data_IF_674317740476
#
_entry.id   IF_674317740476
#
_cell.length_a   1.000
_cell.length_b   1.000
_cell.length_c   1.000
_cell.angle_alpha   90.00
_cell.angle_beta   90.00
_cell.angle_gamma   90.00
#
_symmetry.space_group_name_H-M   'P 1'
#
loop_
_entity.id
_entity.type
_entity.pdbx_description
1 polymer ?
#
# COMPACT_ATOMS: atom_id res chain seq x y z
N UNK A 1 -14.04 -26.06 3.06
CA UNK A 1 -13.33 -26.65 2.31
C UNK A 1 -11.62 -26.93 2.58
N UNK A 2 -11.11 -27.88 2.92
CA UNK A 2 -9.67 -27.41 3.51
C UNK A 2 -8.51 -28.09 2.01
N UNK A 3 -7.83 -27.02 1.82
CA UNK A 3 -6.91 -26.85 0.62
C UNK A 3 -5.73 -27.49 0.56
N UNK A 4 -5.46 -27.38 1.99
CA UNK A 4 -4.14 -28.17 2.50
C UNK A 4 -4.58 -29.09 3.94
N UNK A 5 -4.66 -29.97 3.44
CA UNK A 5 -4.91 -30.85 4.61
C UNK A 5 -3.15 -31.02 4.85
N UNK A 6 -2.69 -30.89 5.60
CA UNK A 6 -1.31 -31.12 6.34
C UNK A 6 -1.08 -32.34 7.09
N UNK A 7 -2.15 -33.04 7.22
CA UNK A 7 -2.09 -34.98 7.83
C UNK A 7 -1.63 -34.35 9.17
N UNK A 8 -1.70 -33.30 9.72
CA UNK A 8 -1.13 -32.94 11.42
C UNK A 8 0.30 -32.34 11.42
N UNK A 9 0.92 -32.40 10.51
CA UNK A 9 2.01 -31.66 10.45
C UNK A 9 2.26 -30.52 10.99
N UNK A 10 3.03 -29.77 11.83
CA UNK A 10 2.93 -28.68 11.80
C UNK A 10 4.15 -27.85 11.04
N UNK A 11 3.93 -27.10 10.43
CA UNK A 11 5.01 -25.93 9.49
C UNK A 11 5.90 -24.93 10.26
N UNK A 12 7.26 -25.57 10.35
CA UNK A 12 8.38 -24.57 11.07
C UNK A 12 8.01 -23.00 10.20
N UNK A 13 7.63 -22.01 10.74
CA UNK A 13 7.74 -20.79 9.94
C UNK A 13 8.54 -20.40 10.54
N UNK A 14 8.76 -20.51 12.20
CA UNK A 14 9.89 -19.48 13.04
C UNK A 14 11.20 -19.85 12.61
N UNK A 15 11.28 -21.11 12.25
CA UNK A 15 12.70 -21.31 11.65
C UNK A 15 13.10 -20.68 11.33
N UNK A 16 12.47 -20.13 10.18
CA UNK A 16 12.95 -19.07 8.81
C UNK A 16 12.68 -17.02 9.86
N UNK A 17 12.47 -17.19 10.80
CA UNK A 17 12.35 -15.69 11.46
C UNK A 17 12.89 -14.73 11.15
N UNK A 18 14.55 -15.35 11.80
CA UNK A 18 15.68 -14.50 11.53
C UNK A 18 16.30 -14.07 9.67
N UNK A 19 16.04 -14.78 9.24
CA UNK A 19 15.63 -14.52 7.73
C UNK A 19 14.87 -13.71 7.22
N UNK A 20 13.26 -13.88 7.69
CA UNK A 20 12.84 -12.83 7.25
C UNK A 20 12.75 -11.67 7.91
N UNK A 21 13.22 -11.53 9.19
CA UNK A 21 13.31 -9.89 9.70
C UNK A 21 14.37 -9.40 9.00
N UNK A 22 15.23 -10.06 8.72
CA UNK A 22 16.42 -9.40 7.66
C UNK A 22 16.37 -8.71 6.33
N UNK A 23 15.46 -9.59 5.52
CA UNK A 23 14.74 -9.29 4.38
C UNK A 23 13.92 -7.98 4.76
N UNK A 24 12.99 -8.08 5.35
CA UNK A 24 12.11 -6.92 5.88
C UNK A 24 13.01 -5.63 6.19
N UNK A 25 13.84 -6.15 6.97
CA UNK A 25 15.22 -4.80 7.30
C UNK A 25 15.47 -4.17 6.28
N UNK A 26 15.89 -5.22 5.37
CA UNK A 26 16.31 -4.71 3.68
C UNK A 26 15.55 -4.02 3.44
N UNK A 27 14.25 -4.21 2.94
CA UNK A 27 13.29 -3.41 2.15
C UNK A 27 12.45 -2.54 2.78
N UNK A 28 12.64 -1.82 3.98
CA UNK A 28 12.15 -0.97 5.06
C UNK A 28 13.29 0.02 4.52
N UNK A 29 14.94 -0.42 4.59
CA UNK A 29 15.80 0.38 4.23
C UNK A 29 16.12 0.83 2.69
N UNK A 30 16.22 -0.12 2.09
CA UNK A 30 15.51 0.58 0.39
C UNK A 30 14.64 1.17 0.18
N UNK A 31 13.23 1.22 1.15
CA UNK A 31 12.38 1.88 0.80
C UNK A 31 12.74 3.64 1.25
N UNK A 32 12.94 3.41 2.38
CA UNK A 32 13.57 4.80 3.01
C UNK A 32 14.68 5.38 2.46
N UNK A 33 15.54 4.69 1.76
CA UNK A 33 16.46 5.31 0.17
C UNK A 33 16.12 5.82 -0.24
N UNK A 34 14.90 5.04 -1.05
CA UNK A 34 14.41 5.42 -2.47
C UNK A 34 13.50 6.51 -1.95
N UNK A 35 13.01 6.89 -0.92
CA UNK A 35 12.09 7.95 -0.95
C UNK A 35 12.74 9.15 -0.13
N UNK A 36 14.09 9.39 0.50
CA UNK A 36 14.89 9.95 0.55
C UNK A 36 15.97 10.09 -0.26
N UNK A 37 16.37 10.08 -1.51
CA UNK A 37 17.12 10.09 -2.63
C UNK A 37 16.11 10.65 -3.93
N UNK A 38 15.23 9.64 -4.08
CA UNK A 38 14.07 9.91 -5.39
C UNK A 38 12.84 10.76 -5.26
N UNK A 39 12.25 10.92 -4.05
CA UNK A 39 11.26 11.18 -3.41
C UNK A 39 10.40 10.62 -4.43
N UNK A 40 8.87 11.43 -3.69
CA UNK A 40 7.76 10.41 -4.29
C UNK A 40 6.99 11.28 -5.78
N UNK A 41 6.61 10.59 -6.72
CA UNK A 41 5.96 11.51 -7.59
C UNK A 41 5.07 11.75 -7.71
N UNK A 42 4.47 12.77 -6.91
CA UNK A 42 2.53 13.44 -6.31
C UNK A 42 2.34 13.35 -7.72
N UNK A 43 1.01 12.76 -7.50
CA UNK A 43 0.17 12.99 -8.84
C UNK A 43 -0.20 14.96 -8.75
N UNK A 44 -1.69 14.39 -9.74
CA UNK A 44 -2.16 16.00 -9.51
C UNK A 44 -2.87 16.82 -8.93
N UNK A 45 -3.81 15.59 -8.08
CA UNK A 45 -4.15 15.93 -6.46
C UNK A 45 -3.58 16.68 -5.65
N UNK A 46 -1.89 16.21 -5.75
CA UNK A 46 -1.30 17.29 -4.33
C UNK A 46 -0.55 17.89 -5.05
N UNK A 47 -0.25 18.16 -6.59
CA UNK A 47 0.33 19.26 -6.84
C UNK A 47 -0.55 20.10 -7.26
N UNK A 48 -1.60 20.31 -7.79
CA UNK A 48 -2.41 21.13 -8.78
C UNK A 48 -1.81 21.05 -9.91
N UNK A 49 -2.65 21.65 -10.89
CA UNK A 49 -1.80 21.82 -12.04
C UNK A 49 -2.49 21.50 -13.20
N UNK A 50 -2.66 21.32 -14.53
CA UNK A 50 -3.32 20.77 -15.52
C UNK A 50 -2.61 19.30 -16.34
N UNK A 51 -3.65 18.06 -16.42
CA UNK A 51 -3.02 16.69 -17.21
C UNK A 51 -3.74 16.79 -18.26
N UNK A 52 -3.20 17.12 -19.86
CA UNK A 52 -3.50 16.33 -20.51
C UNK A 52 -3.12 14.73 -21.57
N UNK A 53 -4.48 14.37 -21.67
CA UNK A 53 -3.89 13.04 -22.10
C UNK A 53 -4.13 12.95 -23.99
N UNK A 54 -3.31 12.81 -24.28
CA UNK A 54 -3.54 12.56 -25.84
C UNK A 54 -3.17 11.33 -26.43
N UNK A 55 -3.66 10.65 -27.68
CA UNK A 55 -3.44 9.78 -28.21
C UNK A 55 -2.91 10.18 -29.66
N UNK A 56 -1.78 9.26 -29.81
CA UNK A 56 -1.65 9.54 -31.03
C UNK A 56 -1.65 8.10 -32.21
N UNK A 57 -1.29 8.33 -33.28
CA UNK A 57 -1.80 6.94 -34.27
C UNK A 57 -0.67 6.51 -34.49
N UNK A 58 0.09 6.70 -34.43
CA UNK A 58 1.79 5.67 -34.05
C UNK A 58 2.52 6.06 -32.78
N UNK A 59 3.38 4.81 -32.41
CA UNK A 59 4.29 5.36 -31.16
C UNK A 59 4.61 6.73 -31.01
N UNK A 60 4.24 6.80 -29.77
CA UNK A 60 4.94 8.45 -29.37
C UNK A 60 6.51 8.88 -29.48
N UNK A 61 7.17 9.45 -29.63
CA UNK A 61 8.32 9.74 -29.31
C UNK A 61 8.52 10.90 -28.15
N UNK A 62 8.97 10.78 -27.45
CA UNK A 62 8.78 11.27 -25.96
C UNK A 62 9.74 12.23 -26.17
N UNK A 63 11.28 11.98 -27.08
CA UNK A 63 11.57 13.36 -26.71
C UNK A 63 10.84 14.75 -27.53
N UNK A 64 10.49 14.03 -28.88
CA UNK A 64 10.04 15.16 -30.22
C UNK A 64 8.58 15.84 -29.21
N UNK A 65 7.87 14.94 -28.59
CA UNK A 65 7.03 15.41 -27.56
C UNK A 65 7.31 16.78 -26.97
N UNK A 66 8.85 16.54 -26.04
CA UNK A 66 8.97 17.61 -25.42
C UNK A 66 9.48 18.34 -25.84
N UNK A 67 10.88 18.63 -26.79
CA UNK A 67 10.78 19.41 -27.52
C UNK A 67 9.87 20.66 -28.65
N UNK A 68 9.01 19.88 -29.16
CA UNK A 68 7.79 20.52 -29.49
C UNK A 68 7.09 21.63 -28.37
N UNK A 69 6.96 21.04 -27.36
CA UNK A 69 6.48 21.46 -26.01
C UNK A 69 7.34 22.64 -25.63
N UNK A 70 8.62 22.41 -25.07
CA UNK A 70 8.90 23.50 -25.08
C UNK A 70 9.18 24.56 -26.24
N UNK A 71 9.64 24.06 -27.44
CA UNK A 71 9.10 25.76 -28.14
C UNK A 71 8.28 26.34 -28.38
N UNK A 72 7.32 25.79 -27.87
CA UNK A 72 5.62 26.27 -27.74
C UNK A 72 5.32 27.10 -26.00
N UNK A 73 6.47 27.17 -25.29
CA UNK A 73 6.48 27.86 -23.73
C UNK A 73 6.03 26.63 -22.83
N UNK A 74 5.90 25.26 -23.12
CA UNK A 74 5.79 24.22 -22.34
C UNK A 74 6.88 23.51 -21.69
N UNK A 75 8.25 24.58 -21.16
CA UNK A 75 9.92 23.78 -21.06
C UNK A 75 9.28 22.59 -19.89
N UNK A 76 8.25 23.32 -19.06
CA UNK A 76 8.15 22.77 -17.38
C UNK A 76 6.91 21.50 -17.77
N UNK A 77 6.88 21.36 -18.65
CA UNK A 77 6.05 19.85 -18.81
C UNK A 77 6.65 19.03 -18.57
N UNK A 78 5.99 18.15 -18.02
CA UNK A 78 6.71 16.17 -17.80
C UNK A 78 5.31 15.80 -18.79
N UNK A 79 5.92 14.69 -19.35
CA UNK A 79 5.71 14.19 -20.56
C UNK A 79 6.05 12.92 -20.53
N UNK A 80 5.13 11.60 -20.01
CA UNK A 80 5.22 10.43 -20.26
C UNK A 80 4.46 9.59 -21.04
N UNK A 81 4.50 8.02 -20.81
CA UNK A 81 3.44 6.94 -21.68
C UNK A 81 2.59 6.81 -20.93
N UNK A 82 1.44 6.78 -21.09
CA UNK A 82 0.21 6.18 -20.22
C UNK A 82 -0.86 5.16 -21.05
N UNK A 83 -0.58 4.15 -20.46
CA UNK A 83 -1.46 2.95 -21.12
C UNK A 83 -0.85 2.57 -22.30
N UNK A 84 -0.30 3.18 -23.22
CA UNK A 84 -0.13 2.53 -24.63
C UNK A 84 1.08 3.38 -24.73
N UNK A 85 1.53 2.45 -26.24
CA UNK A 85 2.82 3.58 -26.62
C UNK A 85 2.79 4.74 -27.62
N UNK A 86 1.35 4.55 -27.46
CA UNK A 86 0.42 5.70 -28.33
C UNK A 86 -0.31 6.92 -27.70
N UNK A 87 -0.50 6.58 -26.31
CA UNK A 87 -0.81 7.89 -25.16
C UNK A 87 0.04 8.41 -24.41
N UNK A 88 -0.25 9.49 -24.46
CA UNK A 88 0.87 9.99 -23.26
C UNK A 88 0.09 10.77 -22.38
N UNK A 89 0.71 11.42 -20.96
CA UNK A 89 0.07 12.28 -20.42
C UNK A 89 1.16 13.26 -20.20
N UNK A 90 0.47 14.83 -20.37
CA UNK A 90 1.13 15.79 -20.53
C UNK A 90 0.96 16.34 -19.01
N UNK A 91 1.38 16.63 -18.51
CA UNK A 91 1.50 16.90 -16.94
C UNK A 91 2.25 18.55 -17.24
N UNK A 92 1.30 20.02 -16.55
CA UNK A 92 1.81 21.47 -16.95
C UNK A 92 1.60 21.80 -14.69
N UNK A 93 2.26 22.35 -14.89
CA UNK A 93 2.38 22.91 -12.83
C UNK A 93 1.02 24.26 -13.23
N UNK A 94 1.06 24.50 -12.14
CA UNK A 94 -0.25 25.65 -12.08
C UNK A 94 0.46 26.72 -12.61
N UNK A 95 -0.83 27.24 -13.68
CA UNK A 95 -0.43 28.71 -14.29
C UNK A 95 -1.45 29.47 -14.07
N UNK A 96 -1.29 30.15 -12.76
CA UNK A 96 -1.73 31.69 -12.37
C UNK A 96 -3.78 30.84 -12.37
N UNK A 97 -4.26 31.97 -11.62
CA UNK A 97 -5.93 30.99 -11.19
C UNK A 97 -6.74 31.47 -12.21
N UNK A 98 -6.40 32.14 -13.59
CA UNK A 98 -7.71 32.79 -14.06
C UNK A 98 -7.46 32.15 -15.32
N UNK A 99 -6.46 31.10 -15.95
CA UNK A 99 -6.55 30.36 -17.09
C UNK A 99 -7.13 29.09 -16.80
N UNK A 100 -7.95 29.07 -17.48
CA UNK A 100 -9.37 27.77 -17.88
C UNK A 100 -8.21 26.90 -18.36
N UNK A 101 -8.15 25.79 -17.60
CA UNK A 101 -7.68 24.33 -18.03
C UNK A 101 -8.00 24.12 -19.60
N UNK A 102 -8.90 24.20 -20.49
CA UNK A 102 -9.57 24.39 -21.76
C UNK A 102 -8.75 24.76 -22.48
N UNK A 103 -8.71 26.04 -21.85
CA UNK A 103 -7.08 27.12 -22.97
C UNK A 103 -5.80 26.49 -22.58
N UNK A 104 -5.71 25.83 -21.67
CA UNK A 104 -4.08 25.24 -21.43
C UNK A 104 -4.29 24.09 -22.48
N UNK A 105 -5.27 23.42 -22.16
CA UNK A 105 -5.14 22.15 -23.21
C UNK A 105 -5.83 22.29 -24.58
N UNK A 106 -6.04 22.78 -25.31
CA UNK A 106 -6.10 23.78 -26.52
C UNK A 106 -4.95 23.81 -27.36
N UNK A 107 -4.07 25.03 -26.22
CA UNK A 107 -2.57 25.08 -26.44
C UNK A 107 -2.00 24.26 -26.50
N UNK A 108 -1.71 23.05 -25.68
CA UNK A 108 -0.90 21.92 -25.80
C UNK A 108 -0.96 20.93 -27.12
N UNK A 109 -2.53 20.91 -27.42
CA UNK A 109 -3.08 19.99 -28.72
C UNK A 109 -2.45 20.97 -29.90
N UNK A 110 -2.49 22.30 -30.14
CA UNK A 110 -2.17 23.38 -30.89
C UNK A 110 -1.03 22.93 -31.63
N UNK A 111 -0.13 22.92 -30.38
CA UNK A 111 1.62 22.95 -30.49
C UNK A 111 1.49 21.14 -30.97
N UNK A 112 0.65 20.31 -30.22
CA UNK A 112 1.41 18.92 -31.06
C UNK A 112 0.74 19.23 -32.20
N UNK A 113 -0.46 19.15 -32.75
CA UNK A 113 -0.38 19.39 -34.02
C UNK A 113 0.14 19.82 -35.01
N UNK A 114 1.25 20.87 -35.20
CA UNK A 114 1.72 20.96 -35.61
C UNK A 114 3.28 20.18 -35.66
N UNK A 115 3.24 19.26 -35.31
CA UNK A 115 4.18 17.80 -35.04
C UNK A 115 3.85 16.68 -35.93
N UNK A 116 2.39 16.45 -35.63
CA UNK A 116 1.90 15.55 -35.59
C UNK A 116 0.55 15.52 -35.68
N UNK A 117 -0.47 15.71 -37.34
CA UNK A 117 -1.77 16.55 -37.52
C UNK A 117 -2.75 15.06 -36.47
N UNK A 118 -2.04 13.70 -36.87
CA UNK A 118 -2.93 12.73 -35.95
C UNK A 118 -3.20 12.95 -34.46
N UNK A 119 -2.66 13.79 -34.07
CA UNK A 119 -2.84 13.96 -32.36
C UNK A 119 -4.18 14.17 -32.11
N UNK A 120 -4.96 13.30 -31.47
CA UNK A 120 -6.27 14.07 -30.48
C UNK A 120 -5.73 13.80 -28.52
N UNK A 121 -6.68 14.70 -28.55
CA UNK A 121 -7.14 14.97 -27.09
C UNK A 121 -8.23 14.21 -26.41
N UNK A 122 -7.88 13.22 -25.99
CA UNK A 122 -8.48 12.30 -25.19
C UNK A 122 -8.79 12.59 -23.69
N UNK A 123 -8.45 13.51 -23.01
CA UNK A 123 -8.93 13.38 -21.76
C UNK A 123 -8.09 15.25 -21.04
N UNK A 124 -8.60 15.80 -20.43
CA UNK A 124 -8.04 17.04 -19.57
C UNK A 124 -8.46 17.16 -18.22
N UNK A 125 -7.77 16.96 -17.09
CA UNK A 125 -8.21 17.22 -15.89
C UNK A 125 -7.01 18.41 -15.32
N UNK A 126 -7.68 19.47 -14.61
CA UNK A 126 -7.27 19.96 -14.13
C UNK A 126 -7.32 20.19 -12.46
N UNK A 127 -6.68 20.67 -11.51
CA UNK A 127 -6.31 20.83 -10.00
C UNK A 127 -5.97 21.92 -9.42
N UNK A 128 -6.72 22.88 -9.35
CA UNK A 128 -6.50 24.61 -8.72
C UNK A 128 -5.58 24.10 -7.49
N UNK A 129 -4.46 24.93 -8.09
CA UNK A 129 -3.37 24.85 -6.77
C UNK A 129 -4.24 25.07 -5.10
N UNK A 130 -4.95 26.19 -5.07
CA UNK A 130 -5.58 25.85 -3.52
C UNK A 130 -6.27 24.62 -2.95
N UNK A 131 -6.72 24.09 -4.27
CA UNK A 131 -7.33 22.28 -4.13
C UNK A 131 -6.62 21.40 -3.99
N UNK A 132 -5.20 21.55 -4.32
CA UNK A 132 -4.17 20.10 -4.33
C UNK A 132 -4.19 20.50 -3.00
N UNK A 133 -3.45 21.82 -2.57
CA UNK A 133 -2.93 22.14 -0.96
C UNK A 133 -4.03 21.63 -0.35
N UNK A 134 -4.96 21.94 -0.36
CA UNK A 134 -6.07 21.16 0.75
C UNK A 134 -6.42 20.01 0.92
N UNK A 135 -6.44 19.31 -0.87
CA UNK A 135 -6.73 17.86 -0.80
C UNK A 135 -5.41 16.83 0.05
N UNK A 136 -4.23 17.57 -0.18
CA UNK A 136 -2.78 17.32 0.44
C UNK A 136 -3.36 17.01 2.18
N UNK A 137 -3.90 17.68 2.69
CA UNK A 137 -3.89 18.73 4.00
C UNK A 137 -4.70 16.91 4.62
N UNK A 138 -5.67 17.43 3.70
CA UNK A 138 -6.83 16.28 4.02
C UNK A 138 -6.46 14.95 4.02
N UNK A 139 -5.96 14.68 2.95
CA UNK A 139 -5.56 12.88 2.92
C UNK A 139 -4.30 12.83 3.71
N UNK A 140 -3.85 13.49 4.64
CA UNK A 140 -2.66 13.50 6.06
C UNK A 140 -3.50 12.95 7.11
N UNK A 141 -4.53 13.64 7.20
CA UNK A 141 -5.04 14.13 8.06
C UNK A 141 -6.20 12.81 8.49
N UNK A 142 -6.46 12.72 7.24
CA UNK A 142 -7.78 11.24 7.09
C UNK A 142 -6.56 10.02 7.42
N UNK A 143 -5.09 9.79 6.75
CA UNK A 143 -4.51 8.57 6.48
C UNK A 143 -3.45 8.70 8.72
N UNK A 144 -3.95 9.72 9.05
CA UNK A 144 -3.15 10.12 10.36
C UNK A 144 -4.85 9.43 11.59
N UNK A 145 -5.72 10.15 11.21
CA UNK A 145 -6.81 9.22 11.75
C UNK A 145 -6.97 8.00 11.73
N UNK A 146 -7.02 7.68 10.93
CA UNK A 146 -7.14 6.27 10.13
C UNK A 146 -6.28 5.11 10.97
N UNK A 147 -5.19 5.61 11.00
CA UNK A 147 -3.65 5.00 11.60
C UNK A 147 -4.25 5.53 13.22
N UNK A 148 -4.25 6.78 13.84
CA UNK A 148 -5.21 6.78 15.11
C UNK A 148 -5.85 5.45 15.68
N UNK A 149 -7.16 5.56 14.63
CA UNK A 149 -8.43 4.90 15.15
C UNK A 149 -7.81 2.87 15.49
N UNK A 150 -7.04 2.98 14.33
CA UNK A 150 -6.74 1.16 14.08
C UNK A 150 -5.86 1.15 15.26
N UNK A 151 -4.77 2.14 15.76
CA UNK A 151 -4.08 1.76 16.72
C UNK A 151 -4.55 1.75 18.21
N UNK A 152 -5.57 2.81 18.45
CA UNK A 152 -6.60 2.39 19.36
C UNK A 152 -7.94 0.98 19.39
N UNK A 153 -8.05 0.46 18.16
CA UNK A 153 -8.40 -0.42 18.55
C UNK A 153 -8.12 -1.71 18.43
N UNK A 154 -6.70 -1.28 18.29
CA UNK A 154 -5.80 -2.69 18.34
C UNK A 154 -5.12 -2.94 19.99
N UNK A 155 -4.81 -1.33 20.36
CA UNK A 155 -4.84 -1.33 21.87
C UNK A 155 -5.89 -1.99 22.98
N UNK A 156 -7.30 -2.03 22.71
CA UNK A 156 -8.33 -2.03 23.20
C UNK A 156 -8.35 -4.04 23.02
N UNK A 157 -8.09 -4.09 21.82
CA UNK A 157 -8.40 -5.76 20.90
C UNK A 157 -7.63 -6.38 21.81
N UNK A 158 -6.23 -6.31 21.52
CA UNK A 158 -5.18 -7.33 22.03
C UNK A 158 -4.26 -6.69 23.19
N UNK A 159 -3.97 -7.54 24.13
CA UNK A 159 -2.63 -7.38 24.81
C UNK A 159 -1.30 -6.87 24.13
N UNK A 160 -1.17 -5.97 24.98
CA UNK A 160 0.04 -4.73 24.21
C UNK A 160 1.40 -5.26 23.70
N UNK A 161 1.48 -6.70 23.68
CA UNK A 161 2.62 -7.37 23.10
C UNK A 161 2.15 -7.93 21.04
N UNK A 162 1.04 -8.07 21.70
CA UNK A 162 0.33 -8.28 20.22
C UNK A 162 0.31 -7.15 19.49
N UNK A 163 -0.16 -6.05 20.47
CA UNK A 163 -0.63 -4.85 19.66
C UNK A 163 0.61 -4.56 19.11
N UNK A 164 1.76 -3.92 19.85
CA UNK A 164 3.03 -3.87 19.18
C UNK A 164 3.78 -5.06 17.98
N UNK A 165 2.92 -5.79 17.37
CA UNK A 165 3.52 -6.66 16.62
C UNK A 165 2.55 -6.42 15.56
N UNK A 166 1.31 -6.24 15.61
CA UNK A 166 0.53 -5.98 14.61
C UNK A 166 0.72 -4.32 14.29
N UNK A 167 0.87 -3.57 14.92
CA UNK A 167 1.20 -1.69 14.51
C UNK A 167 2.36 -2.07 14.00
N UNK A 168 3.56 -3.01 14.28
CA UNK A 168 5.20 -2.86 13.71
C UNK A 168 4.57 -3.65 12.21
N UNK A 169 3.74 -4.63 12.13
CA UNK A 169 3.50 -5.25 10.67
C UNK A 169 2.60 -4.67 9.53
N UNK A 170 1.48 -3.53 10.09
CA UNK A 170 1.17 -2.52 9.84
C UNK A 170 2.67 -1.13 8.96
N UNK A 171 3.08 -0.79 9.65
CA UNK A 171 4.15 0.04 9.49
C UNK A 171 5.09 -0.26 8.39
N UNK A 172 5.67 -1.78 8.57
CA UNK A 172 5.98 -2.26 7.67
C UNK A 172 5.51 -2.47 6.28
N UNK A 173 4.38 -2.74 6.02
CA UNK A 173 3.64 -2.94 4.95
C UNK A 173 3.14 -1.47 4.30
N UNK A 174 2.73 -0.62 5.25
CA UNK A 174 2.38 0.69 4.39
C UNK A 174 4.24 1.57 4.06
N UNK A 175 5.58 1.68 4.60
CA UNK A 175 6.53 1.63 4.70
C UNK A 175 7.33 1.20 2.83
N UNK A 176 6.84 -0.15 2.76
CA UNK A 176 7.67 -0.84 1.76
C UNK A 176 6.57 -0.57 0.46
N UNK A 177 5.40 -0.43 0.75
CA UNK A 177 4.13 -0.52 0.04
C UNK A 177 4.54 1.26 -0.92
N UNK A 178 4.86 1.90 -0.19
CA UNK A 178 5.12 3.56 -0.05
C UNK A 178 6.51 3.34 -1.46
N UNK A 179 7.52 2.72 -0.40
CA UNK A 179 8.92 2.16 -1.06
C UNK A 179 8.70 1.94 -2.55
N UNK A 180 7.97 0.77 -2.94
CA UNK A 180 7.83 0.57 -4.17
C UNK A 180 7.63 1.68 -4.99
N UNK A 181 6.45 2.49 -5.00
CA UNK A 181 5.81 3.78 -5.54
C UNK A 181 7.42 4.79 -6.15
N UNK A 182 8.19 4.80 -4.97
CA UNK A 182 9.35 5.99 -4.82
C UNK A 182 10.37 5.06 -5.88
N UNK A 183 10.43 4.09 -5.52
CA UNK A 183 11.49 2.90 -6.72
C UNK A 183 11.39 2.74 -7.62
N UNK A 184 10.39 2.95 -8.11
CA UNK A 184 9.44 2.88 -10.07
C UNK A 184 8.92 4.18 -10.57
N UNK A 185 8.84 5.47 -9.43
CA UNK A 185 8.71 6.44 -9.79
C UNK A 185 6.88 6.64 -10.40
N UNK A 186 6.26 5.62 -9.69
CA UNK A 186 5.12 5.77 -10.13
C UNK A 186 4.26 6.78 -9.20
N UNK A 187 2.72 7.20 -9.89
CA UNK A 187 2.74 8.55 -9.38
C UNK A 187 1.66 8.05 -8.04
N UNK A 188 2.32 9.00 -7.57
CA UNK A 188 0.98 9.14 -5.96
C UNK A 188 0.00 9.96 -5.94
N UNK A 189 -1.13 9.60 -5.93
CA UNK A 189 -2.48 10.31 -6.18
C UNK A 189 -3.35 10.00 -4.64
N UNK A 190 -4.49 9.94 -4.94
CA UNK A 190 -5.50 10.12 -3.90
C UNK A 190 -5.97 8.33 -3.69
N UNK A 191 -6.09 8.02 -5.47
CA UNK A 191 -6.51 6.86 -5.52
C UNK A 191 -5.45 5.83 -4.81
N UNK A 192 -3.93 6.30 -5.09
CA UNK A 192 -3.28 5.33 -4.27
C UNK A 192 -3.09 5.39 -2.75
N UNK A 193 -3.51 6.74 -1.93
CA UNK A 193 -3.67 6.83 -0.54
C UNK A 193 -4.86 6.24 -0.17
N UNK A 194 -6.05 5.97 -1.01
CA UNK A 194 -7.29 5.50 -0.58
C UNK A 194 -6.54 3.65 -0.63
N UNK A 195 -6.09 3.12 -1.63
CA UNK A 195 -5.40 2.15 -1.73
C UNK A 195 -4.36 1.35 -0.79
N UNK A 196 -3.88 2.34 -0.04
CA UNK A 196 -3.07 1.87 1.37
C UNK A 196 -3.63 2.17 2.59
N UNK A 197 -4.96 2.94 2.91
CA UNK A 197 -5.82 2.88 3.80
C UNK A 197 -6.26 1.06 3.53
N UNK A 198 -7.04 0.51 2.22
CA UNK A 198 -7.03 -0.51 2.17
C UNK A 198 -6.30 -1.48 2.56
N UNK A 199 -5.28 -1.69 2.02
CA UNK A 199 -3.75 -2.40 2.44
C UNK A 199 -3.85 -2.54 3.64
N UNK A 200 -3.88 -1.32 4.62
CA UNK A 200 -3.68 -1.72 6.13
C UNK A 200 -5.27 -2.39 6.49
N UNK A 201 -5.92 -2.00 6.69
CA UNK A 201 -7.51 -2.51 6.90
C UNK A 201 -7.19 -4.31 6.14
N UNK A 202 -6.96 -4.86 5.13
CA UNK A 202 -6.67 -6.27 4.78
C UNK A 202 -5.72 -6.88 5.65
N UNK A 203 -3.97 -6.05 5.73
CA UNK A 203 -2.99 -6.69 6.47
C UNK A 203 -3.71 -6.47 8.00
N UNK A 204 -4.28 -6.21 8.41
CA UNK A 204 -4.71 -5.82 10.14
C UNK A 204 -5.58 -7.28 10.09
N UNK A 205 -6.36 -7.52 9.25
CA UNK A 205 -7.70 -8.73 9.34
C UNK A 205 -7.05 -9.67 9.36
N UNK A 206 -5.68 -10.15 8.58
CA UNK A 206 -4.81 -11.16 9.12
C UNK A 206 -3.92 -11.46 10.13
N UNK A 207 -3.54 -10.40 10.31
CA UNK A 207 -2.14 -10.39 11.72
C UNK A 207 -3.52 -10.62 13.57
N UNK A 208 -4.69 -9.92 12.99
CA UNK A 208 -5.62 -10.78 14.51
C UNK A 208 -6.46 -11.98 14.01
N UNK A 209 -6.57 -12.39 12.51
CA UNK A 209 -6.95 -14.04 13.02
C UNK A 209 -5.58 -14.86 13.49
N UNK A 210 -4.10 -14.55 13.22
CA UNK A 210 -3.08 -15.21 13.40
C UNK A 210 -2.93 -14.90 14.72
N UNK A 211 -3.59 -13.49 15.53
CA UNK A 211 -3.04 -13.05 17.08
C UNK A 211 -3.90 -14.22 17.71
N UNK A 212 -5.33 -13.78 17.63
CA UNK A 212 -6.52 -14.50 18.12
C UNK A 212 -6.28 -15.91 18.30
N UNK A 213 -5.60 -17.03 17.18
CA UNK A 213 -4.97 -18.07 17.11
C UNK A 213 -3.79 -18.62 18.08
N UNK A 214 -3.29 -17.32 18.36
CA UNK A 214 -1.91 -17.90 19.11
C UNK A 214 -2.36 -17.84 20.70
N UNK A 215 -3.22 -16.93 20.94
CA UNK A 215 -3.52 -16.55 22.21
C UNK A 215 -4.71 -17.88 22.29
N UNK A 216 -5.23 -18.31 21.87
CA UNK A 216 -6.51 -19.58 22.02
C UNK A 216 -5.37 -20.56 22.15
N UNK A 217 -4.61 -21.11 21.52
CA UNK A 217 -3.70 -22.22 21.54
C UNK A 217 -2.56 -21.93 23.03
N UNK A 218 -2.11 -20.50 23.32
CA UNK A 218 -1.56 -20.39 24.70
C UNK A 218 -2.78 -21.31 25.94
N UNK A 219 -3.18 -20.91 25.64
CA UNK A 219 -4.90 -21.15 26.11
C UNK A 219 -5.35 -22.90 26.86
N UNK A 220 -5.02 -23.56 25.25
CA UNK A 220 -5.32 -24.53 25.18
C UNK A 220 -4.68 -25.71 25.11
N UNK A 221 -3.42 -25.35 24.99
CA UNK A 221 -2.16 -26.19 24.44
C UNK A 221 -1.48 -26.87 25.73
N UNK A 222 -0.72 -27.79 26.23
CA UNK A 222 -0.41 -28.13 27.10
C UNK A 222 1.60 -27.83 26.92
N UNK A 223 1.65 -27.18 25.86
CA UNK A 223 3.03 -26.98 24.97
C UNK A 223 3.92 -25.89 26.33
N UNK A 224 4.99 -26.26 26.40
CA UNK A 224 5.61 -25.32 27.34
C UNK A 224 6.97 -23.98 26.35
N UNK A 225 7.10 -24.77 24.71
CA UNK A 225 7.52 -24.08 23.65
C UNK A 225 6.82 -23.38 23.13
N UNK A 226 7.31 -21.94 23.28
CA UNK A 226 6.28 -20.55 22.94
C UNK A 226 6.73 -20.30 21.24
N UNK A 227 7.60 -20.98 20.67
CA UNK A 227 7.61 -21.05 19.35
C UNK A 227 7.13 -22.12 18.65
N UNK A 228 7.08 -23.30 19.19
CA UNK A 228 6.18 -24.19 18.79
C UNK A 228 4.45 -24.13 18.68
N UNK A 229 4.36 -23.40 19.74
CA UNK A 229 3.06 -23.02 19.72
C UNK A 229 2.66 -22.19 18.61
N UNK A 230 3.37 -21.43 18.36
CA UNK A 230 3.18 -20.11 17.39
C UNK A 230 3.29 -20.82 16.13
N UNK A 231 4.53 -21.17 15.84
CA UNK A 231 4.34 -22.22 14.77
C UNK A 231 3.07 -23.42 14.26
N UNK A 232 2.60 -24.15 15.01
CA UNK A 232 1.32 -24.68 15.04
C UNK A 232 -0.19 -23.61 14.83
N UNK A 233 0.00 -22.52 15.37
CA UNK A 233 -1.07 -21.57 15.67
C UNK A 233 -1.13 -21.01 13.93
N UNK A 234 0.14 -21.00 13.03
CA UNK A 234 0.23 -20.26 12.20
C UNK A 234 0.04 -21.22 10.98
N UNK A 235 0.54 -22.51 11.68
CA UNK A 235 -0.10 -23.84 10.45
C UNK A 235 -1.87 -23.57 10.19
N UNK A 236 -2.67 -23.51 11.72
CA UNK A 236 -4.11 -23.84 11.43
C UNK A 236 -4.74 -22.65 11.25
N UNK A 237 -3.75 -21.47 10.84
CA UNK A 237 -4.24 -20.73 10.22
C UNK A 237 -4.53 -20.56 8.87
N UNK A 238 -3.05 -20.81 8.02
CA UNK A 238 -2.71 -20.69 6.91
C UNK A 238 -3.62 -20.81 5.79
N UNK A 239 -4.29 -22.11 5.82
CA UNK A 239 -5.32 -22.40 4.64
C UNK A 239 -6.36 -21.15 4.37
N UNK A 240 -6.91 -20.73 5.55
CA UNK A 240 -7.45 -19.68 5.78
C UNK A 240 -7.11 -17.88 5.13
N UNK A 241 -6.12 -17.78 5.74
CA UNK A 241 -4.81 -16.71 4.89
C UNK A 241 -4.53 -16.66 3.73
N UNK A 242 -4.42 -17.78 2.80
CA UNK A 242 -3.87 -18.66 1.86
C UNK A 242 -4.99 -18.18 0.75
N UNK A 243 -6.55 -18.82 1.00
CA UNK A 243 -7.22 -18.87 0.42
C UNK A 243 -8.01 -16.90 0.42
N UNK A 244 -7.90 -15.95 1.39
CA UNK A 244 -8.50 -14.97 1.02
C UNK A 244 -7.35 -13.98 0.38
N UNK A 245 -6.26 -14.87 0.76
CA UNK A 245 -5.01 -13.72 -0.18
C UNK A 245 -5.24 -14.08 -1.64
N UNK A 246 -5.24 -15.08 -1.65
CA UNK A 246 -5.27 -15.74 -3.33
C UNK A 246 -6.80 -15.41 -3.85
N UNK A 247 -7.25 -15.20 -3.32
CA UNK A 247 -8.96 -14.89 -4.28
C UNK A 247 -8.74 -13.41 -4.06
N UNK A 248 -8.32 -12.76 -3.41
CA UNK A 248 -8.64 -11.51 -3.29
C UNK A 248 -7.04 -10.99 -4.80
N UNK A 249 -6.30 -11.82 -4.69
CA UNK A 249 -5.32 -11.39 -5.84
C UNK A 249 -5.86 -11.74 -7.30
N UNK A 250 -6.23 -12.67 -7.53
CA UNK A 250 -7.07 -12.77 -8.63
C UNK A 250 -7.90 -11.75 -9.15
N UNK A 251 -8.94 -10.83 -7.89
CA UNK A 251 -9.35 -10.03 -8.20
C UNK A 251 -8.70 -8.84 -8.83
N UNK A 252 -7.75 -8.55 -8.37
CA UNK A 252 -6.50 -7.67 -8.39
C UNK A 252 -6.07 -7.47 -9.77
N UNK A 253 -5.95 -9.18 -10.05
CA UNK A 253 -5.04 -9.37 -11.33
C UNK A 253 -5.72 -9.00 -12.41
N UNK A 254 -7.28 -9.24 -11.95
CA UNK A 254 -7.88 -8.97 -12.80
C UNK A 254 -8.26 -7.09 -13.61
N UNK A 255 -8.39 -6.95 -12.10
CA UNK A 255 -8.65 -5.29 -12.24
C UNK A 255 -7.24 -4.46 -12.70
N UNK A 256 -6.21 -5.36 -12.29
CA UNK A 256 -4.51 -4.68 -12.73
C UNK A 256 -4.81 -4.78 -14.48
N UNK A 257 -5.12 -5.94 -15.10
CA UNK A 257 -5.37 -6.27 -16.76
C UNK A 257 -6.34 -5.45 -17.49
N UNK A 258 -7.00 -5.43 -16.93
CA UNK A 258 -8.47 -5.01 -17.77
C UNK A 258 -9.21 -4.05 -16.87
N UNK A 259 -8.72 -3.33 -16.19
CA UNK A 259 -9.09 -2.16 -15.12
C UNK A 259 -8.56 -0.58 -16.15
N UNK A 260 -8.06 -0.87 -17.02
CA UNK A 260 -7.40 0.50 -17.76
C UNK A 260 -6.42 1.46 -16.77
N UNK A 261 -6.06 2.56 -17.03
CA UNK A 261 -5.04 3.40 -16.72
C UNK A 261 -5.35 3.97 -15.18
N UNK A 262 -6.21 4.54 -15.23
CA UNK A 262 -6.87 5.26 -13.98
C UNK A 262 -6.98 4.42 -12.54
N UNK A 263 -6.93 2.85 -12.90
CA UNK A 263 -7.32 1.88 -11.63
C UNK A 263 -6.05 1.34 -11.64
N UNK A 264 -4.70 1.35 -12.37
CA UNK A 264 -3.57 0.54 -12.93
C UNK A 264 -2.91 0.58 -11.66
N UNK A 265 -2.83 2.23 -11.14
CA UNK A 265 -1.69 2.37 -9.50
C UNK A 265 -2.33 1.43 -8.44
N UNK A 266 -3.90 2.32 -8.29
CA UNK A 266 -4.56 1.36 -7.38
C UNK A 266 -4.61 -0.11 -7.32
N UNK A 267 -4.18 -0.85 -8.38
CA UNK A 267 -4.08 -2.26 -8.48
C UNK A 267 -2.99 -2.92 -8.00
N UNK A 268 -2.20 -1.80 -8.72
CA UNK A 268 -0.48 -2.14 -8.05
C UNK A 268 -0.34 -1.90 -6.78
N UNK A 269 -1.11 -0.87 -6.00
CA UNK A 269 -0.76 -0.96 -4.57
C UNK A 269 -1.14 -1.97 -3.78
N UNK A 270 -2.47 -2.24 -3.94
CA UNK A 270 -3.09 -3.34 -3.57
C UNK A 270 -2.67 -4.75 -3.61
N UNK A 271 -2.56 -5.28 -4.64
CA UNK A 271 -1.49 -6.48 -5.03
C UNK A 271 0.03 -6.54 -4.83
N UNK A 272 0.39 -5.34 -4.61
CA UNK A 272 1.60 -5.81 -3.71
C UNK A 272 1.81 -5.40 -2.07
N UNK A 273 0.77 -4.34 -1.55
CA UNK A 273 0.12 -4.37 -0.50
C UNK A 273 0.10 -5.67 0.01
N UNK A 274 -1.21 -6.73 -0.36
CA UNK A 274 -1.67 -7.78 0.00
C UNK A 274 -0.70 -9.14 -0.10
N UNK A 275 0.49 -9.01 -0.95
CA UNK A 275 1.66 -10.15 -0.88
C UNK A 275 2.32 -9.48 0.17
N UNK A 276 2.88 -8.25 0.59
CA UNK A 276 3.84 -7.43 1.68
C UNK A 276 2.74 -7.74 2.92
N UNK A 277 1.52 -7.99 3.02
CA UNK A 277 0.70 -7.78 4.45
C UNK A 277 0.37 -9.63 4.57
N UNK A 278 0.37 -10.08 3.42
CA UNK A 278 0.10 -11.65 3.93
C UNK A 278 1.61 -12.28 4.40
N UNK A 279 2.53 -11.98 4.07
CA UNK A 279 4.11 -12.24 4.61
C UNK A 279 4.40 -11.49 6.03
N UNK A 280 3.62 -10.60 6.30
CA UNK A 280 3.99 -9.77 7.31
C UNK A 280 3.15 -10.50 8.66
N UNK A 281 2.03 -10.53 8.44
CA UNK A 281 1.28 -11.11 9.11
C UNK A 281 1.93 -12.74 9.77
N UNK A 282 2.44 -13.20 9.14
CA UNK A 282 3.14 -14.98 9.52
C UNK A 282 4.37 -14.62 10.02
N UNK A 283 5.02 -13.50 9.44
CA UNK A 283 6.60 -13.11 10.10
C UNK A 283 6.92 -12.18 10.76
N UNK A 284 6.59 -10.92 10.56
CA UNK A 284 6.51 -9.92 11.35
C UNK A 284 5.98 -9.59 12.35
N UNK A 285 4.32 -9.85 12.41
CA UNK A 285 3.59 -9.63 13.53
C UNK A 285 3.93 -10.82 14.71
N UNK A 286 4.38 -12.25 14.49
CA UNK A 286 4.91 -12.79 15.51
C UNK A 286 6.38 -13.16 15.67
N UNK A 287 7.27 -12.49 14.98
CA UNK A 287 8.73 -12.31 15.12
C UNK A 287 8.93 -11.04 16.06
N UNK A 288 8.07 -10.43 16.37
CA UNK A 288 7.88 -8.91 16.91
C UNK A 288 7.05 -9.34 18.38
N UNK A 289 6.01 -10.01 18.12
CA UNK A 289 5.46 -10.70 19.57
C UNK A 289 6.19 -11.63 20.29
N UNK A 290 7.28 -11.96 19.43
CA UNK A 290 8.40 -13.11 20.29
C UNK A 290 9.18 -12.63 20.62
N UNK A 291 9.78 -11.10 20.41
CA UNK A 291 10.37 -10.58 20.65
C UNK A 291 10.19 -9.39 21.87
N UNK A 292 8.74 -9.24 21.85
CA UNK A 292 8.06 -8.48 23.44
C UNK A 292 7.95 -9.41 24.44
N UNK A 293 8.18 -10.69 24.21
CA UNK A 293 8.11 -11.81 24.96
C UNK A 293 6.71 -12.40 25.61
N UNK A 294 6.31 -12.69 24.54
CA UNK A 294 4.62 -13.34 24.35
C UNK A 294 5.30 -14.90 25.08
N UNK A 295 3.98 -14.98 26.33
CA UNK A 295 4.81 -16.50 26.88
C UNK A 295 3.15 -17.16 27.05
N UNK A 296 3.20 -18.07 27.27
CA UNK A 296 1.98 -18.98 28.03
C UNK A 296 1.63 -17.95 29.14
N UNK A 297 2.57 -17.83 29.97
CA UNK A 297 2.30 -16.76 31.43
C UNK A 297 1.51 -15.49 31.31
N UNK A 298 2.37 -15.08 29.84
CA UNK A 298 2.15 -13.55 30.18
C UNK A 298 0.52 -13.60 29.69
N UNK A 299 0.06 -14.80 28.78
CA UNK A 299 -1.05 -14.73 28.20
C UNK A 299 -2.73 -14.78 29.42
N UNK A 300 -1.56 -15.80 30.50
CA UNK A 300 -2.69 -16.23 31.84
C UNK A 300 -3.07 -15.65 32.53
N UNK A 301 -2.11 -14.03 33.05
CA UNK A 301 -1.96 -13.44 33.95
C UNK A 301 -3.18 -12.05 33.36
N UNK A 302 -3.66 -11.87 32.45
CA UNK A 302 -4.56 -10.89 31.70
C UNK A 302 -5.60 -10.84 32.48
N UNK A 303 -6.72 -11.92 33.04
CA UNK A 303 -8.09 -12.60 34.05
C UNK A 303 -7.72 -12.05 35.37
N UNK A 304 -6.58 -12.08 35.90
CA UNK A 304 -6.53 -12.44 37.23
C UNK A 304 -6.39 -11.50 38.29
N UNK A 305 -6.48 -10.15 37.39
CA UNK A 305 -6.97 -8.71 38.10
C UNK A 305 -7.97 -8.34 38.55
N UNK A 306 -8.96 -8.72 38.37
CA UNK A 306 -9.96 -8.49 38.74
C UNK A 306 -10.08 -8.81 40.65
N UNK A 307 -9.62 -7.99 41.47
CA UNK A 307 -10.39 -8.72 42.48
C UNK A 307 -11.70 -8.73 42.91
N UNK A 308 -12.27 -10.33 42.97
CA UNK A 308 -13.30 -10.53 43.25
C UNK A 308 -12.96 -10.40 44.80
N UNK A 309 -13.39 -9.11 45.33
CA UNK A 309 -14.58 -8.77 46.85
C UNK A 309 -15.23 -10.39 46.96
N UNK A 310 -15.44 -11.75 47.41
CA UNK A 310 -15.84 -12.16 48.20
C UNK A 310 -15.01 -12.66 49.13
N UNK A 311 -15.67 -11.65 49.96
CA UNK A 311 -15.90 -11.36 51.85
C UNK A 311 -17.07 -10.72 52.32
N UNK A 312 -18.04 -12.03 51.80
CA UNK A 312 -19.02 -12.21 53.24
C UNK A 312 -19.27 -13.81 52.96
#
# INVERSE_FOLDING_TARGET
MQILSLGGKTLRFMSLRKVAMGFSTLLILASFASIFIKGLNFGLDFTGGTAVEVGFSQPADLKKVRSVLAENGFADASVQLFGSSQDILVRLAPRGSEVKAEVIGNQVITALKQADESVVMRRIEFVGPSVGEDLKEQGGLAMLTALICILIYVAFRFEWRFAVGAVGALLHDVIITVGLFSVLGLEFDLTILAAILAVIGYSLNDTIVVSDRIRENFRKVRIDDTIEIIDMSLTQTLNRTLVTSITTILVLIALFVWGGQTIHGFATALLFGVFIGTYSSVYVASSVAITMGVSKEAVSYTHLTLPTNREV
#
